data_IF_073213762772
#
_entry.id   IF_073213762772
#
_cell.length_a   1.000
_cell.length_b   1.000
_cell.length_c   1.000
_cell.angle_alpha   90.00
_cell.angle_beta   90.00
_cell.angle_gamma   90.00
#
_symmetry.space_group_name_H-M   'P 1'
#
loop_
_entity.id
_entity.type
_entity.pdbx_description
1 polymer ?
#
# COMPACT_ATOMS: atom_id res chain seq x y z
N UNK A 1 -43.39 63.67 -3.71
CA UNK A 1 -43.34 62.34 -2.90
C UNK A 1 -44.56 61.42 -2.70
N UNK A 2 -44.21 60.71 -3.84
CA UNK A 2 -44.68 59.07 -3.52
C UNK A 2 -45.04 58.26 -4.87
N UNK A 3 -44.50 57.08 -4.80
CA UNK A 3 -43.81 56.08 -5.53
C UNK A 3 -44.62 55.20 -5.77
N UNK A 4 -45.11 55.08 -7.10
CA UNK A 4 -46.70 54.05 -7.44
C UNK A 4 -45.51 52.68 -7.39
N UNK A 5 -46.95 51.60 -6.79
CA UNK A 5 -46.56 50.24 -6.91
C UNK A 5 -47.73 49.58 -8.06
N UNK A 6 -47.70 48.21 -8.27
CA UNK A 6 -48.21 47.74 -9.10
C UNK A 6 -47.70 48.00 -10.61
N UNK A 7 -47.82 46.79 -11.42
CA UNK A 7 -47.70 45.50 -11.21
C UNK A 7 -46.92 44.83 -12.36
N UNK A 8 -45.86 43.80 -12.60
CA UNK A 8 -45.19 42.61 -13.39
C UNK A 8 -45.73 41.21 -13.33
N UNK A 9 -46.44 40.86 -13.98
CA UNK A 9 -46.47 39.29 -14.74
C UNK A 9 -45.37 38.90 -14.73
N UNK A 10 -45.16 37.57 -14.68
CA UNK A 10 -43.40 36.59 -15.36
C UNK A 10 -43.68 36.22 -16.33
N UNK A 11 -41.88 36.65 -16.88
CA UNK A 11 -41.76 36.36 -18.17
C UNK A 11 -40.65 35.40 -17.69
N UNK A 12 -41.74 33.66 -18.30
CA UNK A 12 -41.19 33.02 -18.68
C UNK A 12 -40.47 32.97 -19.90
N UNK A 13 -39.18 32.52 -20.18
CA UNK A 13 -38.60 32.03 -21.64
C UNK A 13 -38.24 30.31 -21.47
N UNK A 14 -38.64 29.54 -21.73
CA UNK A 14 -38.44 28.15 -22.03
C UNK A 14 -37.01 27.94 -22.62
N UNK A 15 -36.36 27.16 -22.24
CA UNK A 15 -35.17 26.58 -22.94
C UNK A 15 -33.92 27.00 -22.81
N UNK A 16 -32.88 26.80 -21.90
CA UNK A 16 -31.53 26.36 -21.65
C UNK A 16 -31.32 25.16 -21.43
N UNK A 17 -30.72 24.14 -22.16
CA UNK A 17 -29.95 22.87 -21.43
C UNK A 17 -29.64 22.90 -20.28
N UNK A 18 -29.93 22.65 -19.11
CA UNK A 18 -29.47 21.99 -17.74
C UNK A 18 -29.02 21.17 -17.87
N UNK A 19 -27.14 20.70 -18.75
CA UNK A 19 -26.59 19.45 -18.65
C UNK A 19 -26.44 18.96 -17.33
N UNK A 20 -27.20 17.34 -17.58
CA UNK A 20 -27.94 16.41 -16.20
C UNK A 20 -26.38 16.19 -15.53
N UNK A 21 -26.29 17.16 -14.22
CA UNK A 21 -25.27 16.59 -13.13
C UNK A 21 -26.72 16.07 -12.23
N UNK A 22 -26.67 14.72 -12.71
CA UNK A 22 -26.34 13.75 -11.09
C UNK A 22 -26.48 14.59 -10.07
N UNK A 23 -27.16 14.70 -9.13
CA UNK A 23 -26.96 14.98 -8.05
C UNK A 23 -26.33 14.02 -7.15
N UNK A 24 -25.14 13.73 -6.98
CA UNK A 24 -24.22 13.11 -6.31
C UNK A 24 -25.11 12.82 -5.05
N UNK A 25 -26.25 11.55 -4.97
CA UNK A 25 -26.37 10.78 -3.58
C UNK A 25 -25.51 10.67 -2.54
N UNK A 26 -25.03 11.35 -1.83
CA UNK A 26 -23.87 11.21 -0.60
C UNK A 26 -24.68 10.53 0.33
N UNK A 27 -24.57 8.97 0.31
CA UNK A 27 -25.45 8.16 1.57
C UNK A 27 -24.25 8.03 2.77
N UNK A 28 -24.15 8.84 3.80
CA UNK A 28 -22.78 8.75 5.07
C UNK A 28 -23.72 7.38 5.91
N UNK A 29 -23.56 6.49 5.92
CA UNK A 29 -23.69 5.08 6.80
C UNK A 29 -22.73 5.62 8.33
N UNK A 30 -23.31 4.91 9.46
CA UNK A 30 -22.25 5.10 11.05
C UNK A 30 -21.44 4.35 10.55
N UNK A 31 -20.34 4.47 10.87
CA UNK A 31 -19.25 4.23 11.01
C UNK A 31 -18.78 3.60 12.60
N UNK A 32 -18.15 2.32 12.80
CA UNK A 32 -18.28 2.34 14.13
C UNK A 32 -16.85 2.33 14.83
N UNK A 33 -15.58 2.29 13.91
CA UNK A 33 -14.43 3.29 14.47
C UNK A 33 -13.57 4.02 12.57
N UNK A 34 -13.49 5.22 13.50
CA UNK A 34 -12.29 5.53 12.44
C UNK A 34 -10.93 5.57 13.11
N UNK A 35 -10.12 5.67 12.47
CA UNK A 35 -8.40 5.14 12.69
C UNK A 35 -7.40 5.91 11.64
N UNK A 36 -7.21 7.46 12.39
CA UNK A 36 -6.76 8.41 11.69
C UNK A 36 -5.21 7.96 11.95
N UNK A 37 -4.39 7.84 10.97
CA UNK A 37 -3.02 7.30 10.95
C UNK A 37 -2.17 8.77 10.68
N UNK A 38 -1.62 9.81 11.47
CA UNK A 38 -0.62 10.91 10.89
C UNK A 38 0.68 10.22 10.21
N UNK A 39 1.21 10.86 9.40
CA UNK A 39 2.24 10.45 8.19
C UNK A 39 3.20 10.97 8.51
N UNK A 40 4.12 11.59 9.02
CA UNK A 40 5.19 12.66 8.67
C UNK A 40 5.69 12.68 6.76
N UNK A 41 6.23 14.00 6.13
CA UNK A 41 6.42 13.79 4.68
C UNK A 41 7.24 13.00 4.74
N UNK A 42 8.81 12.80 5.44
CA UNK A 42 9.60 11.66 5.10
C UNK A 42 9.31 10.36 5.29
N UNK A 43 7.97 10.23 5.64
CA UNK A 43 7.37 8.47 5.92
C UNK A 43 6.55 8.15 4.69
N UNK A 44 5.97 9.72 3.93
CA UNK A 44 4.98 9.72 3.01
C UNK A 44 5.96 9.70 1.97
N UNK A 45 6.93 10.07 1.71
CA UNK A 45 8.09 9.69 0.71
C UNK A 45 8.82 8.32 0.20
N UNK A 46 9.20 7.97 1.85
CA UNK A 46 9.79 6.77 1.84
C UNK A 46 8.58 5.49 1.01
N UNK A 47 7.33 5.86 1.57
CA UNK A 47 6.63 4.82 0.95
C UNK A 47 6.05 4.92 -0.73
N UNK A 48 5.75 6.26 -0.59
CA UNK A 48 5.40 6.77 -2.06
C UNK A 48 6.69 6.15 -3.29
N UNK A 49 7.72 6.40 -3.04
CA UNK A 49 8.89 5.65 -3.51
C UNK A 49 9.25 4.54 -3.71
N UNK A 50 8.64 3.90 -3.22
CA UNK A 50 8.27 2.36 -3.07
C UNK A 50 9.89 1.85 -3.08
N UNK A 51 10.20 0.60 -1.95
CA UNK A 51 11.04 0.11 -2.06
C UNK A 51 11.42 -0.83 -3.27
N UNK A 52 12.68 -0.49 -3.68
CA UNK A 52 12.67 -1.74 -5.04
C UNK A 52 12.98 -3.15 -4.96
N UNK A 53 12.17 -3.45 -3.35
CA UNK A 53 12.48 -5.12 -2.90
C UNK A 53 11.60 -5.79 -4.32
N UNK A 54 10.44 -5.23 -4.67
CA UNK A 54 9.67 -6.11 -6.12
C UNK A 54 10.97 -6.59 -6.95
N UNK A 55 11.67 -5.70 -7.42
CA UNK A 55 12.89 -5.70 -8.53
C UNK A 55 13.51 -6.82 -8.21
N UNK A 56 14.55 -6.88 -6.86
CA UNK A 56 15.11 -7.47 -6.19
C UNK A 56 15.12 -8.76 -6.19
N UNK A 57 13.66 -9.37 -5.78
CA UNK A 57 13.12 -10.27 -5.14
C UNK A 57 12.58 -11.27 -6.99
N UNK A 58 12.21 -10.07 -7.55
CA UNK A 58 11.81 -11.09 -9.22
C UNK A 58 13.14 -11.65 -9.74
N UNK A 59 13.90 -10.59 -10.12
CA UNK A 59 15.52 -10.87 -10.54
C UNK A 59 15.89 -12.35 -9.71
N UNK A 60 15.76 -11.48 -8.14
CA UNK A 60 17.18 -12.99 -7.39
C UNK A 60 16.49 -14.60 -7.84
N UNK A 61 14.97 -14.52 -7.82
CA UNK A 61 14.30 -15.75 -7.79
C UNK A 61 14.41 -16.18 -9.14
N UNK A 62 14.32 -15.44 -10.42
CA UNK A 62 14.74 -15.85 -11.82
C UNK A 62 16.13 -16.25 -11.99
N UNK A 63 16.83 -15.46 -11.16
CA UNK A 63 18.93 -16.00 -11.35
C UNK A 63 18.77 -17.41 -10.79
N UNK A 64 18.32 -17.20 -9.41
CA UNK A 64 18.01 -18.94 -8.50
C UNK A 64 17.69 -19.98 -9.73
N UNK A 65 16.22 -19.79 -10.14
CA UNK A 65 15.98 -20.71 -11.07
C UNK A 65 16.76 -21.04 -11.99
N UNK A 66 17.67 -20.20 -12.62
CA UNK A 66 18.25 -20.29 -13.44
C UNK A 66 19.32 -20.95 -13.67
N UNK A 67 20.05 -20.38 -12.40
CA UNK A 67 21.01 -21.52 -11.88
C UNK A 67 20.66 -22.92 -11.47
N UNK A 68 19.73 -22.85 -10.70
CA UNK A 68 19.35 -24.14 -10.40
C UNK A 68 19.22 -25.12 -11.93
N UNK A 69 18.51 -24.49 -13.14
CA UNK A 69 18.44 -25.49 -13.91
C UNK A 69 19.77 -25.84 -14.69
N UNK A 70 20.86 -24.83 -14.62
CA UNK A 70 22.34 -25.45 -14.92
C UNK A 70 22.66 -26.27 -14.02
N UNK A 71 22.59 -26.06 -12.55
CA UNK A 71 23.15 -27.00 -11.93
C UNK A 71 22.71 -28.87 -11.85
N UNK A 72 21.11 -28.56 -12.09
CA UNK A 72 20.46 -29.93 -12.69
C UNK A 72 21.12 -30.18 -13.94
N UNK A 73 21.35 -29.96 -14.94
CA UNK A 73 21.98 -30.00 -16.33
C UNK A 73 23.59 -30.38 -15.81
N UNK A 74 24.18 -29.48 -14.80
CA UNK A 74 25.86 -30.16 -14.39
C UNK A 74 26.04 -31.55 -14.13
N UNK A 75 24.92 -31.91 -13.10
CA UNK A 75 24.35 -33.03 -12.10
C UNK A 75 24.20 -34.23 -13.03
N UNK A 76 23.11 -34.07 -14.11
CA UNK A 76 22.08 -34.92 -14.99
C UNK A 76 23.31 -35.24 -16.23
N UNK A 77 23.86 -34.43 -17.27
CA UNK A 77 24.37 -34.97 -18.66
C UNK A 77 25.63 -34.62 -18.05
N UNK A 78 26.19 -35.90 -18.78
CA UNK A 78 28.08 -36.29 -19.14
C UNK A 78 28.26 -35.19 -19.79
N UNK A 79 29.15 -34.36 -19.35
CA UNK A 79 29.71 -33.56 -20.55
C UNK A 79 30.89 -33.49 -20.95
N UNK A 80 31.36 -34.64 -22.22
CA UNK A 80 32.79 -34.97 -22.25
C UNK A 80 33.46 -33.33 -23.15
N UNK A 81 33.41 -32.27 -23.21
CA UNK A 81 33.71 -31.57 -23.67
C UNK A 81 34.50 -30.69 -22.35
N UNK A 82 35.52 -30.58 -21.81
CA UNK A 82 35.79 -29.51 -20.31
C UNK A 82 35.34 -28.10 -20.69
N UNK A 83 35.39 -27.12 -22.12
CA UNK A 83 35.01 -26.09 -21.99
C UNK A 83 33.49 -25.97 -22.34
N UNK A 84 32.83 -27.07 -22.23
CA UNK A 84 31.37 -26.37 -22.05
C UNK A 84 31.19 -27.01 -20.53
N UNK A 85 31.60 -27.65 -19.68
CA UNK A 85 31.66 -27.72 -18.40
C UNK A 85 31.99 -26.76 -17.92
N UNK A 86 32.96 -25.96 -17.86
CA UNK A 86 33.28 -24.73 -17.02
C UNK A 86 32.40 -23.51 -17.56
N UNK A 87 31.38 -23.31 -18.57
CA UNK A 87 30.86 -22.35 -18.92
C UNK A 87 29.59 -22.49 -18.10
N UNK A 88 29.00 -24.10 -18.11
CA UNK A 88 28.08 -24.41 -17.09
C UNK A 88 28.27 -23.71 -15.77
N UNK A 89 29.29 -24.43 -15.06
CA UNK A 89 29.47 -24.37 -13.85
C UNK A 89 29.69 -22.40 -13.15
N UNK A 90 30.10 -22.04 -14.12
CA UNK A 90 30.15 -20.38 -13.78
C UNK A 90 29.26 -19.80 -14.37
N UNK A 91 28.01 -20.28 -15.02
CA UNK A 91 26.66 -19.59 -15.18
C UNK A 91 26.28 -19.80 -13.85
N UNK A 92 26.47 -21.58 -13.40
CA UNK A 92 25.68 -21.73 -12.66
C UNK A 92 26.12 -20.99 -10.95
N UNK A 93 27.33 -21.11 -10.77
CA UNK A 93 28.18 -19.93 -9.94
C UNK A 93 27.54 -18.98 -9.44
N UNK A 94 27.68 -18.09 -10.98
CA UNK A 94 26.92 -16.28 -10.62
C UNK A 94 25.87 -15.94 -10.73
N UNK A 95 24.89 -17.35 -11.21
CA UNK A 95 23.31 -17.37 -11.16
C UNK A 95 23.07 -17.77 -9.68
N UNK A 96 23.31 -18.49 -9.26
CA UNK A 96 22.77 -18.87 -7.30
C UNK A 96 23.82 -17.76 -6.63
N UNK A 97 25.05 -17.10 -6.60
CA UNK A 97 25.08 -16.63 -5.68
C UNK A 97 24.86 -15.14 -6.05
N UNK A 98 24.54 -14.67 -7.17
CA UNK A 98 24.13 -13.54 -7.64
C UNK A 98 22.25 -13.17 -7.35
N UNK A 99 21.62 -14.67 -7.91
CA UNK A 99 20.22 -14.47 -7.26
C UNK A 99 20.49 -14.74 -5.45
N UNK A 100 20.86 -15.35 -4.84
CA UNK A 100 21.09 -15.46 -3.21
C UNK A 100 21.45 -13.99 -2.61
N UNK A 101 22.37 -13.51 -3.35
CA UNK A 101 22.51 -11.99 -2.80
C UNK A 101 21.38 -11.26 -3.00
N UNK A 102 20.41 -11.31 -4.09
CA UNK A 102 19.67 -10.20 -4.04
C UNK A 102 18.61 -10.72 -3.46
N UNK A 103 18.30 -11.82 -3.19
CA UNK A 103 17.55 -12.70 -1.83
C UNK A 103 17.56 -12.03 -0.68
N UNK A 104 19.03 -12.22 -0.17
CA UNK A 104 19.16 -11.69 0.82
C UNK A 104 18.97 -10.21 1.06
N UNK A 105 19.56 -9.35 0.14
CA UNK A 105 18.86 -7.70 -0.05
C UNK A 105 18.07 -7.38 0.09
N UNK A 106 16.80 -8.08 -0.62
CA UNK A 106 15.23 -8.06 -0.54
C UNK A 106 14.99 -8.31 1.13
N UNK A 107 15.89 -9.31 1.58
CA UNK A 107 15.48 -9.70 3.37
C UNK A 107 15.48 -8.24 4.19
N UNK A 108 16.15 -7.74 3.78
CA UNK A 108 16.87 -6.48 4.62
C UNK A 108 15.91 -5.56 3.89
N UNK A 109 15.59 -5.19 2.98
CA UNK A 109 14.29 -3.80 2.48
C UNK A 109 13.40 -4.14 2.86
N UNK A 110 12.79 -5.24 3.01
CA UNK A 110 11.17 -5.61 3.51
C UNK A 110 11.16 -5.47 4.78
N UNK A 111 12.32 -5.61 5.59
CA UNK A 111 12.26 -5.64 7.07
C UNK A 111 12.37 -4.11 6.61
N UNK A 112 12.70 -2.73 6.24
CA UNK A 112 12.72 -1.13 6.76
C UNK A 112 11.21 -0.59 6.53
N UNK A 113 10.29 -1.13 5.58
CA UNK A 113 9.19 -0.51 4.69
C UNK A 113 8.52 -1.29 6.22
N UNK A 114 8.31 -2.58 6.62
CA UNK A 114 7.56 -2.65 7.60
C UNK A 114 7.87 -2.17 9.29
N UNK A 115 9.11 -1.91 9.12
CA UNK A 115 9.07 -0.71 10.36
C UNK A 115 8.54 0.48 10.11
N UNK A 116 8.39 0.91 9.34
CA UNK A 116 7.97 2.07 9.18
C UNK A 116 6.34 2.79 9.15
N UNK A 117 5.75 0.97 8.24
CA UNK A 117 4.07 0.78 9.01
C UNK A 117 4.17 0.34 10.12
N UNK A 118 5.01 -0.07 11.01
CA UNK A 118 4.91 -0.60 12.48
C UNK A 118 4.84 0.71 13.60
N UNK A 119 6.01 1.94 13.37
CA UNK A 119 6.70 3.11 13.72
C UNK A 119 4.37 3.55 13.71
N UNK A 120 4.29 3.57 12.53
CA UNK A 120 2.82 4.71 11.96
C UNK A 120 1.64 4.11 13.09
N UNK A 121 1.56 2.52 13.29
CA UNK A 121 1.01 1.67 13.81
C UNK A 121 0.32 2.05 15.77
N UNK A 122 1.77 1.89 16.28
CA UNK A 122 2.40 2.24 17.41
C UNK A 122 2.19 3.07 18.23
N UNK A 123 1.99 4.46 17.14
CA UNK A 123 1.90 5.60 17.78
C UNK A 123 0.47 5.85 18.22
N UNK A 124 -0.88 5.19 17.49
CA UNK A 124 -2.05 5.25 17.80
C UNK A 124 -2.44 3.89 19.25
N UNK A 125 -1.53 3.11 19.17
CA UNK A 125 -1.57 2.15 20.63
C UNK A 125 -0.92 3.03 21.69
N UNK A 126 -0.62 3.56 21.71
CA UNK A 126 0.30 4.52 22.36
C UNK A 126 -0.13 5.62 22.94
N UNK A 127 -1.18 5.77 22.24
CA UNK A 127 -2.95 7.19 22.49
C UNK A 127 -4.10 6.28 23.09
N UNK A 128 -3.52 5.52 23.38
CA UNK A 128 -5.22 4.95 24.12
C UNK A 128 -4.41 4.27 25.72
N UNK A 129 -4.52 5.13 26.43
CA UNK A 129 -4.15 4.82 27.84
C UNK A 129 -6.13 5.03 28.41
N UNK A 130 -6.81 3.53 28.38
CA UNK A 130 -7.68 3.40 29.70
C UNK A 130 -9.03 4.20 28.81
N UNK A 131 -9.64 3.91 27.66
CA UNK A 131 -11.35 3.89 27.90
C UNK A 131 -11.79 2.95 28.06
N UNK A 132 -11.60 2.12 29.31
CA UNK A 132 -12.45 1.52 30.24
C UNK A 132 -12.82 2.16 31.41
N UNK A 133 -14.08 2.09 32.17
CA UNK A 133 -14.61 3.11 33.24
C UNK A 133 -14.76 4.08 32.94
N UNK A 134 -16.06 4.12 32.87
CA UNK A 134 -17.36 5.01 33.40
C UNK A 134 -18.58 3.97 32.88
N UNK A 135 -18.87 3.07 34.11
CA UNK A 135 -19.58 3.42 35.33
C UNK A 135 -20.15 4.28 35.40
N UNK A 136 -21.74 4.35 34.92
CA UNK A 136 -22.74 4.83 34.84
C UNK A 136 -23.78 3.84 35.69
N UNK A 137 -23.68 3.26 36.87
CA UNK A 137 -24.14 2.79 38.27
C UNK A 137 -25.39 3.78 38.21
N UNK A 138 -26.67 3.65 37.23
CA UNK A 138 -28.30 4.05 37.48
C UNK A 138 -28.51 3.16 38.33
N UNK A 139 -28.19 3.05 39.48
CA UNK A 139 -29.54 2.82 40.76
C UNK A 139 -28.93 3.84 41.71
N UNK A 140 -29.46 4.32 42.23
CA UNK A 140 -30.03 5.51 43.74
C UNK A 140 -30.70 6.51 43.39
N UNK A 141 -31.72 6.96 43.78
CA UNK A 141 -32.15 8.29 43.88
C UNK A 141 -32.94 9.05 43.12
N UNK A 142 -34.42 8.52 43.04
CA UNK A 142 -35.46 9.65 43.67
C UNK A 142 -36.73 9.08 43.58
N UNK A 143 -37.00 9.69 45.32
CA UNK A 143 -38.86 8.58 46.08
C UNK A 143 -39.26 9.16 45.43
#
# INVERSE_FOLDING_TARGET
MQKRVAEGKPVTPQDEESTGLKEVRIVRGRVDSLSIYEVTETELDALERGSPYSIYLNFGIFLVTLGMSFLTSLLTVDIESLTTLVVFLVLTVIGNIGGALLIILWYGARKEVGGITKRIRARIAETEPSAGVHAGSVDDAES
#
